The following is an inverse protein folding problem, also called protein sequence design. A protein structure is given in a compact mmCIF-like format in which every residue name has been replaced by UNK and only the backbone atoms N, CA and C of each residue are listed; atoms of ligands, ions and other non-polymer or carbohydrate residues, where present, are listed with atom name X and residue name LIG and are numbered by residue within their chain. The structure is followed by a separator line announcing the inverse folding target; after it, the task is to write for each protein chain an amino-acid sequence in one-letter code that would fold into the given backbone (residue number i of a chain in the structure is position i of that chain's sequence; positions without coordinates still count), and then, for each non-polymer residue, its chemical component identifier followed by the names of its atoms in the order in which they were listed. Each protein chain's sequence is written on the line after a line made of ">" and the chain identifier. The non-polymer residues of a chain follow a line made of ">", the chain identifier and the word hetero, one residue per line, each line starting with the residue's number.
data_IF_406729897591
#
_entry.id   IF_406729897591
#
_cell.length_a   1.000
_cell.length_b   1.000
_cell.length_c   1.000
_cell.angle_alpha   90.00
_cell.angle_beta   90.00
_cell.angle_gamma   90.00
#
_symmetry.space_group_name_H-M   'P 1'
#
loop_
_entity.id
_entity.type
_entity.pdbx_description
1 polymer ?
#
# COMPACT_ATOMS: atom_id res chain seq x y z
N UNK A 1 1.29 26.85 -17.91
CA UNK A 1 2.52 26.12 -17.28
C UNK A 1 2.60 25.01 -18.50
N UNK A 2 3.35 24.42 -18.73
CA UNK A 2 3.74 22.84 -19.42
C UNK A 2 3.41 22.02 -18.31
N UNK A 3 3.29 20.70 -18.87
CA UNK A 3 3.71 19.88 -18.31
C UNK A 3 5.24 19.54 -17.71
N UNK A 4 5.74 19.67 -18.45
CA UNK A 4 7.57 19.25 -17.99
C UNK A 4 7.41 21.02 -17.08
N UNK A 5 7.10 22.15 -16.98
CA UNK A 5 7.17 22.63 -15.94
C UNK A 5 6.82 22.40 -14.76
N UNK A 6 5.58 21.61 -15.03
CA UNK A 6 4.85 20.97 -13.74
C UNK A 6 5.25 20.04 -13.04
N UNK A 7 6.13 19.06 -13.77
CA UNK A 7 7.04 18.00 -13.37
C UNK A 7 8.01 18.71 -12.51
N UNK A 8 8.83 19.53 -12.92
CA UNK A 8 10.13 20.08 -12.71
C UNK A 8 9.96 20.62 -11.35
N UNK A 9 8.67 21.48 -11.22
CA UNK A 9 8.30 22.33 -10.14
C UNK A 9 8.11 21.52 -9.00
N UNK A 10 6.86 20.35 -9.37
CA UNK A 10 6.87 19.18 -8.36
C UNK A 10 8.12 18.25 -7.49
N UNK A 11 9.18 17.90 -8.62
CA UNK A 11 10.55 17.52 -7.99
C UNK A 11 11.03 18.31 -7.55
N UNK A 12 11.38 19.57 -7.67
CA UNK A 12 11.85 20.96 -6.72
C UNK A 12 10.91 20.68 -5.50
N UNK A 13 9.92 21.05 -5.07
CA UNK A 13 8.77 20.78 -4.14
C UNK A 13 9.45 19.70 -3.48
N UNK A 14 9.78 18.15 -4.19
CA UNK A 14 10.27 17.07 -3.38
C UNK A 14 11.81 16.78 -2.80
N UNK A 15 12.45 17.91 -3.87
CA UNK A 15 14.04 18.00 -2.83
C UNK A 15 13.76 18.68 -1.63
N UNK A 16 13.23 19.95 -1.63
CA UNK A 16 12.86 20.68 -0.37
C UNK A 16 12.14 19.78 0.64
N UNK A 17 11.27 19.42 0.30
CA UNK A 17 10.16 18.53 1.38
C UNK A 17 11.62 17.09 2.13
N UNK A 18 12.02 16.92 1.49
CA UNK A 18 13.30 15.67 1.81
C UNK A 18 14.12 16.36 2.61
N UNK A 19 14.79 17.06 2.08
CA UNK A 19 15.73 18.46 2.68
C UNK A 19 15.20 19.14 4.23
N UNK A 20 14.15 19.32 4.37
CA UNK A 20 13.11 19.76 5.38
C UNK A 20 13.42 18.69 6.23
N UNK A 21 12.86 17.14 6.37
CA UNK A 21 12.61 16.10 6.71
C UNK A 21 13.86 15.59 7.35
N UNK A 22 14.88 15.58 6.75
CA UNK A 22 16.29 15.52 7.38
C UNK A 22 16.69 16.45 8.23
N UNK A 23 16.92 17.65 7.54
CA UNK A 23 16.94 18.54 9.15
C UNK A 23 16.21 18.96 10.17
N UNK A 24 15.05 18.45 10.10
CA UNK A 24 14.32 17.79 11.40
C UNK A 24 14.18 17.17 11.80
N UNK A 25 14.75 15.64 11.26
CA UNK A 25 15.11 14.50 11.74
C UNK A 25 16.64 14.74 13.05
N UNK A 26 17.61 15.43 12.12
CA UNK A 26 18.23 15.74 12.96
C UNK A 26 18.36 16.68 14.36
N UNK A 27 17.70 17.57 14.02
CA UNK A 27 17.48 18.13 15.11
C UNK A 27 16.95 17.51 16.21
N UNK A 28 15.38 16.74 16.00
CA UNK A 28 15.04 16.20 16.80
C UNK A 28 15.64 15.01 17.60
N UNK A 29 16.92 14.68 16.70
CA UNK A 29 18.30 13.45 17.29
C UNK A 29 18.94 14.85 18.68
N UNK A 30 19.35 15.75 18.25
CA UNK A 30 19.93 16.06 18.85
C UNK A 30 19.08 16.94 20.18
N UNK A 31 18.06 17.18 20.03
CA UNK A 31 17.05 17.66 21.01
C UNK A 31 16.64 16.70 22.40
N UNK A 32 17.29 15.17 21.89
CA UNK A 32 17.10 14.48 22.89
C UNK A 32 18.22 13.60 23.44
N UNK A 33 18.21 14.18 24.80
CA UNK A 33 18.97 13.78 25.41
C UNK A 33 20.07 12.76 25.83
N UNK A 34 21.18 12.34 25.34
CA UNK A 34 22.06 10.88 25.57
C UNK A 34 21.23 10.15 26.36
N UNK A 35 20.75 9.98 27.65
CA UNK A 35 20.43 8.91 28.97
C UNK A 35 18.52 9.02 28.06
N UNK A 36 18.05 9.76 27.72
CA UNK A 36 16.79 9.29 27.15
C UNK A 36 16.70 8.06 26.36
N UNK A 37 17.72 8.42 25.30
CA UNK A 37 17.90 7.33 23.93
C UNK A 37 18.62 5.98 24.98
N UNK A 38 18.94 6.17 25.47
CA UNK A 38 19.40 4.91 26.15
C UNK A 38 18.55 4.31 27.02
N UNK A 39 17.51 4.84 27.68
CA UNK A 39 16.67 3.97 28.22
C UNK A 39 15.28 3.77 27.36
N UNK A 40 15.48 4.39 26.11
CA UNK A 40 14.28 4.09 24.34
C UNK A 40 15.13 3.04 24.25
N UNK A 41 16.30 2.79 24.02
CA UNK A 41 16.88 1.51 23.29
C UNK A 41 16.59 0.37 24.56
N UNK A 42 16.65 0.61 25.97
CA UNK A 42 16.78 -0.51 26.60
C UNK A 42 15.48 -1.27 27.08
N UNK A 43 14.10 -0.23 26.30
CA UNK A 43 13.07 -0.53 26.26
C UNK A 43 12.37 -1.66 25.13
N UNK A 44 13.60 -0.33 24.15
CA UNK A 44 13.21 -1.43 22.85
C UNK A 44 13.76 -2.90 22.98
N UNK A 45 14.77 -3.28 23.64
CA UNK A 45 15.67 -4.50 24.13
C UNK A 45 14.74 -5.14 24.79
N UNK A 46 13.94 -4.79 25.84
CA UNK A 46 13.02 -5.34 26.51
C UNK A 46 11.91 -5.69 25.63
N UNK A 47 11.14 -4.74 25.15
CA UNK A 47 9.72 -5.43 24.45
C UNK A 47 9.67 -5.84 23.22
N UNK A 48 11.11 -5.87 22.35
CA UNK A 48 11.23 -6.46 21.04
C UNK A 48 10.86 -7.90 20.94
N UNK A 49 11.50 -8.70 21.76
CA UNK A 49 10.87 -9.79 21.47
C UNK A 49 9.32 -10.80 22.42
N UNK A 50 9.04 -9.91 22.96
CA UNK A 50 7.18 -9.55 23.15
C UNK A 50 6.72 -9.25 22.03
N UNK A 51 6.81 -8.09 21.61
CA UNK A 51 6.37 -7.92 20.11
C UNK A 51 6.24 -9.00 18.86
N UNK A 52 7.74 -9.39 18.88
CA UNK A 52 8.22 -10.57 17.61
C UNK A 52 7.10 -11.74 18.10
N UNK A 53 6.76 -11.63 19.32
CA UNK A 53 5.69 -13.04 19.70
C UNK A 53 4.31 -13.08 19.50
N UNK A 54 3.73 -11.30 19.41
CA UNK A 54 2.69 -10.94 19.81
C UNK A 54 2.32 -10.94 18.19
N UNK A 55 3.16 -10.62 17.22
CA UNK A 55 3.20 -10.43 15.62
C UNK A 55 3.30 -11.54 15.18
N UNK A 56 4.14 -12.95 15.49
CA UNK A 56 3.95 -14.00 14.89
C UNK A 56 2.41 -14.72 15.33
N UNK A 57 1.88 -14.49 16.50
CA UNK A 57 0.69 -15.40 16.68
C UNK A 57 -0.01 -14.34 16.11
N UNK A 58 -0.40 -13.16 15.89
CA UNK A 58 -1.19 -12.52 14.91
C UNK A 58 -1.25 -12.75 13.45
N UNK A 59 -0.02 -13.24 12.67
CA UNK A 59 0.05 -13.71 11.37
C UNK A 59 -0.37 -14.73 11.30
N UNK A 60 -0.21 -15.59 12.17
CA UNK A 60 -0.84 -17.13 11.81
C UNK A 60 -2.25 -16.91 12.15
N UNK A 61 -2.81 -16.39 12.99
CA UNK A 61 -4.50 -16.01 13.43
C UNK A 61 -4.96 -15.15 11.82
N UNK A 62 -4.14 -14.51 11.24
CA UNK A 62 -4.62 -13.31 10.23
C UNK A 62 -4.71 -14.33 8.68
N UNK A 63 -3.56 -15.49 9.16
CA UNK A 63 -3.28 -16.65 7.76
C UNK A 63 -4.37 -17.49 7.78
N UNK A 64 -4.99 -18.11 8.94
CA UNK A 64 -6.27 -19.17 9.51
C UNK A 64 -7.21 -18.31 9.19
N UNK A 65 -7.44 -17.28 9.67
CA UNK A 65 -8.66 -16.39 9.11
C UNK A 65 -8.88 -16.10 7.72
N UNK A 66 -7.73 -15.93 7.21
CA UNK A 66 -8.02 -15.56 5.08
C UNK A 66 -8.59 -17.19 4.69
N UNK A 67 -7.54 -18.00 5.06
CA UNK A 67 -8.13 -19.50 4.77
C UNK A 67 -9.55 -19.83 4.97
N UNK A 68 -9.92 -19.83 6.09
CA UNK A 68 -11.07 -19.87 6.38
C UNK A 68 -12.33 -19.13 6.07
N UNK A 69 -11.87 -17.92 5.75
CA UNK A 69 -13.51 -16.65 4.91
C UNK A 69 -12.92 -16.75 3.46
N UNK A 70 -11.79 -17.41 3.06
CA UNK A 70 -11.53 -17.94 1.73
C UNK A 70 -12.24 -19.01 1.41
N UNK A 71 -12.63 -19.63 2.14
CA UNK A 71 -13.21 -21.44 2.14
C UNK A 71 -14.83 -21.33 2.31
N UNK A 72 -15.41 -20.08 3.09
CA UNK A 72 -16.34 -19.71 3.65
C UNK A 72 -17.03 -19.09 2.63
N UNK A 73 -16.53 -17.97 1.54
CA UNK A 73 -17.28 -17.37 0.41
C UNK A 73 -17.81 -16.10 0.95
N UNK A 74 -17.41 -15.68 2.65
CA UNK A 74 -18.52 -14.91 2.60
C UNK A 74 -17.48 -13.68 3.62
N UNK A 75 -18.23 -12.49 3.85
CA UNK A 75 -17.65 -11.73 4.34
C UNK A 75 -17.69 -11.74 6.07
N UNK A 76 -16.77 -11.37 6.58
CA UNK A 76 -16.98 -12.22 8.69
C UNK A 76 -16.93 -10.90 8.96
N UNK A 77 -17.60 -10.44 10.23
CA UNK A 77 -17.64 -9.51 11.12
C UNK A 77 -17.18 -9.41 12.65
N UNK A 78 -15.28 -9.39 12.96
CA UNK A 78 -15.43 -9.88 14.56
C UNK A 78 -15.86 -8.58 15.25
N UNK A 79 -15.97 -8.40 16.27
CA UNK A 79 -15.73 -7.49 17.16
C UNK A 79 -15.28 -5.96 17.46
N UNK A 80 -14.01 -6.70 16.45
CA UNK A 80 -12.59 -5.17 16.11
C UNK A 80 -12.17 -4.95 14.79
N UNK A 81 -12.23 -6.20 14.09
CA UNK A 81 -11.77 -6.65 12.76
C UNK A 81 -12.70 -7.14 11.77
N UNK A 82 -12.75 -7.18 10.97
CA UNK A 82 -13.14 -7.71 9.55
C UNK A 82 -12.85 -8.26 8.62
N UNK A 83 -13.26 -9.69 8.24
CA UNK A 83 -12.63 -10.15 6.58
C UNK A 83 -13.46 -10.26 6.01
N UNK A 84 -13.11 -9.51 4.58
CA UNK A 84 -13.61 -9.00 3.46
C UNK A 84 -13.81 -9.92 2.48
N UNK A 85 -14.39 -10.31 2.23
CA UNK A 85 -14.19 -12.10 0.97
C UNK A 85 -14.62 -11.38 -0.20
N UNK A 86 -13.99 -10.93 -1.08
CA UNK A 86 -14.33 -10.95 -2.61
C UNK A 86 -14.22 -12.08 -3.69
N UNK A 87 -15.12 -11.87 -4.22
CA UNK A 87 -15.26 -12.65 -5.28
C UNK A 87 -14.36 -12.97 -6.48
N UNK A 88 -13.96 -13.92 -6.61
CA UNK A 88 -13.00 -13.18 -7.74
C UNK A 88 -13.11 -12.94 -9.22
N UNK A 89 -11.73 -11.89 -9.58
CA UNK A 89 -12.41 -11.28 -11.07
C UNK A 89 -12.14 -12.23 -11.82
N UNK A 90 -13.42 -12.21 -12.91
CA UNK A 90 -12.71 -12.62 -13.95
C UNK A 90 -11.83 -12.18 -15.18
N UNK A 91 -10.99 -12.03 -15.30
CA UNK A 91 -9.83 -11.58 -16.26
C UNK A 91 -10.11 -11.89 -17.51
N UNK A 92 -10.28 -11.07 -18.39
CA UNK A 92 -10.60 -11.22 -20.02
C UNK A 92 -8.84 -11.28 -20.72
N UNK A 93 -8.94 -11.63 -21.61
CA UNK A 93 -7.34 -11.60 -22.10
C UNK A 93 -8.06 -10.43 -23.17
N UNK A 94 -7.80 -9.33 -23.08
CA UNK A 94 -8.34 -8.02 -24.26
C UNK A 94 -7.68 -8.13 -25.62
N UNK A 95 -6.62 -8.27 -25.81
CA UNK A 95 -6.09 -8.64 -27.10
C UNK A 95 -6.57 -9.39 -27.73
N UNK A 96 -6.70 -11.02 -27.49
CA UNK A 96 -7.71 -11.94 -27.72
C UNK A 96 -9.15 -11.29 -27.97
N UNK A 97 -9.57 -11.20 -27.64
CA UNK A 97 -10.49 -10.20 -27.06
C UNK A 97 -10.95 -9.32 -28.45
N UNK A 98 -10.67 -8.20 -28.09
CA UNK A 98 -10.16 -7.28 -29.46
C UNK A 98 -10.28 -7.98 -31.34
N UNK A 99 -9.13 -8.93 -31.36
CA UNK A 99 -8.80 -9.48 -32.17
C UNK A 99 -10.38 -10.53 -32.67
N UNK A 100 -10.94 -10.78 -31.51
CA UNK A 100 -12.25 -11.54 -31.94
C UNK A 100 -13.59 -10.74 -32.15
N UNK A 101 -13.50 -9.59 -31.53
CA UNK A 101 -14.22 -8.48 -32.35
C UNK A 101 -14.41 -8.07 -33.30
N UNK A 102 -13.18 -8.14 -34.28
CA UNK A 102 -12.96 -7.48 -35.53
C UNK A 102 -14.02 -8.36 -36.25
N UNK A 103 -14.34 -9.03 -36.12
CA UNK A 103 -15.30 -10.46 -36.47
C UNK A 103 -16.94 -10.19 -36.33
N UNK A 104 -16.86 -9.31 -34.91
CA UNK A 104 -17.90 -9.45 -34.13
C UNK A 104 -18.10 -7.83 -33.31
N UNK A 105 -18.54 -7.00 -33.84
CA UNK A 105 -17.86 -5.45 -33.83
C UNK A 105 -19.48 -5.47 -32.89
N UNK A 106 -20.05 -5.85 -32.66
CA UNK A 106 -21.79 -5.96 -31.34
C UNK A 106 -20.64 -5.89 -30.19
N UNK A 107 -19.35 -6.61 -29.94
CA UNK A 107 -19.01 -6.78 -28.61
C UNK A 107 -18.50 -5.55 -27.72
N UNK A 108 -18.23 -4.24 -28.94
CA UNK A 108 -17.69 -3.29 -29.14
C UNK A 108 -18.97 -1.85 -28.18
N UNK A 109 -20.10 -2.61 -28.13
CA UNK A 109 -20.99 -1.79 -27.55
C UNK A 109 -20.94 -2.15 -25.88
N UNK A 110 -20.39 -3.37 -25.36
CA UNK A 110 -20.25 -3.67 -24.47
C UNK A 110 -19.20 -3.10 -23.28
N UNK A 111 -18.13 -2.96 -24.10
CA UNK A 111 -17.27 -1.61 -23.85
C UNK A 111 -17.14 -0.93 -23.18
N UNK A 112 -16.75 -0.76 -21.87
CA UNK A 112 -16.72 0.70 -20.83
C UNK A 112 -15.25 0.97 -20.79
N UNK A 113 -14.79 2.27 -20.96
CA UNK A 113 -13.30 2.47 -21.01
C UNK A 113 -13.78 3.59 -19.65
N UNK A 114 -12.50 3.49 -18.65
CA UNK A 114 -12.69 4.41 -17.47
C UNK A 114 -11.68 5.48 -18.10
N UNK A 115 -11.84 6.39 -17.16
CA UNK A 115 -11.36 7.70 -17.24
C UNK A 115 -9.55 7.51 -17.05
N UNK A 116 -8.59 7.99 -18.03
CA UNK A 116 -7.33 7.89 -17.60
C UNK A 116 -7.03 7.97 -16.21
N UNK A 117 -6.02 7.34 -15.43
CA UNK A 117 -5.53 7.42 -14.06
C UNK A 117 -3.94 7.83 -14.26
N UNK A 118 -3.27 8.86 -13.08
CA UNK A 118 -1.78 9.17 -13.87
C UNK A 118 -1.43 8.63 -12.01
N UNK A 119 -0.25 7.93 -12.02
CA UNK A 119 0.44 7.28 -10.66
C UNK A 119 1.82 8.21 -10.97
N UNK A 120 2.19 8.50 -10.35
CA UNK A 120 3.21 9.43 -9.54
C UNK A 120 3.83 8.60 -8.93
N UNK A 121 5.35 8.24 -8.89
CA UNK A 121 6.19 7.25 -8.67
C UNK A 121 7.24 7.73 -8.93
N UNK A 122 8.52 7.29 -7.47
CA UNK A 122 9.38 7.48 -7.17
C UNK A 122 10.48 6.74 -8.07
N UNK A 123 11.45 7.53 -9.08
CA UNK A 123 12.35 6.76 -10.22
C UNK A 123 13.44 6.14 -9.06
N UNK A 124 13.89 4.65 -8.77
CA UNK A 124 14.37 4.60 -8.23
C UNK A 124 16.25 4.40 -9.22
#
# INVERSE_FOLDING_TARGET
>A
MSIDELMRNMENARAQLDDIMAHVATLKDEAVPVEVKAKLADIDDEFAPLIAGAQEIYADAEAAVKTAVAEHGATVKGQFLQAVWSKPRVTWDVKALDGYALNHPELFAFRTESKPSVSIRVLK
#
